data_IF_602670369046
#
_entry.id   IF_602670369046
#
_cell.length_a   1.000
_cell.length_b   1.000
_cell.length_c   1.000
_cell.angle_alpha   90.00
_cell.angle_beta   90.00
_cell.angle_gamma   90.00
#
_symmetry.space_group_name_H-M   'P 1'
#
loop_
_entity.id
_entity.type
_entity.pdbx_description
1 polymer ?
#
# COMPACT_ATOMS: atom_id res chain seq x y z
N UNK A 1 12.19 -15.92 -7.81
CA UNK A 1 12.70 -15.26 -6.65
C UNK A 1 13.12 -15.84 -5.59
N UNK A 2 13.92 -15.82 -5.47
CA UNK A 2 14.53 -17.00 -4.19
C UNK A 2 14.41 -15.89 -2.91
N UNK A 3 13.50 -16.58 -1.84
CA UNK A 3 13.12 -15.99 -0.69
C UNK A 3 13.94 -15.36 0.16
N UNK A 4 14.29 -14.53 0.47
CA UNK A 4 15.26 -13.72 1.29
C UNK A 4 14.79 -13.40 2.25
N UNK A 5 15.05 -14.06 3.32
CA UNK A 5 14.41 -13.94 4.67
C UNK A 5 15.61 -12.88 5.92
N UNK A 6 15.12 -12.19 6.74
CA UNK A 6 15.77 -11.59 7.78
C UNK A 6 17.00 -10.99 7.17
N UNK A 7 17.11 -10.33 5.55
CA UNK A 7 18.29 -9.74 4.75
C UNK A 7 18.21 -8.41 5.13
N UNK A 8 17.00 -7.75 5.14
CA UNK A 8 16.84 -5.85 5.13
C UNK A 8 16.49 -5.21 6.60
N UNK A 9 17.44 -4.05 6.71
CA UNK A 9 16.60 -3.56 7.78
C UNK A 9 15.93 -2.46 7.60
N UNK A 10 16.08 -2.40 6.23
CA UNK A 10 14.57 -1.12 5.52
C UNK A 10 14.21 -1.70 4.22
N UNK A 11 12.99 -1.70 3.96
CA UNK A 11 12.30 -1.98 3.24
C UNK A 11 11.43 -0.30 2.72
N UNK A 12 11.28 0.15 1.45
CA UNK A 12 10.68 1.14 0.95
C UNK A 12 9.83 0.60 -0.25
N UNK A 13 8.47 1.16 -0.22
CA UNK A 13 7.54 0.72 -1.56
C UNK A 13 6.91 2.29 -1.98
N UNK A 14 7.27 2.68 -2.76
CA UNK A 14 6.41 3.81 -3.09
C UNK A 14 5.17 3.80 -4.65
N UNK A 15 4.17 3.61 -4.30
CA UNK A 15 3.00 3.47 -5.08
C UNK A 15 2.91 2.31 -6.42
N UNK A 16 3.24 1.11 -5.03
CA UNK A 16 3.43 0.30 -6.02
C UNK A 16 2.35 -1.62 -5.69
N UNK A 17 1.99 -1.16 -4.32
CA UNK A 17 1.51 -2.49 -3.33
C UNK A 17 -0.54 -2.81 -4.30
N UNK A 18 -1.14 -1.55 -4.40
CA UNK A 18 -2.17 -1.85 -5.25
C UNK A 18 -2.31 -1.85 -6.39
N UNK A 19 -1.13 -2.08 -7.10
CA UNK A 19 -1.16 -2.50 -8.56
C UNK A 19 -0.43 -3.76 -9.04
N UNK A 20 -0.22 -4.32 -7.54
CA UNK A 20 0.16 -5.95 -7.68
C UNK A 20 -1.00 -7.09 -7.67
N UNK A 21 -0.70 -8.30 -8.28
CA UNK A 21 -2.22 -8.69 -8.75
C UNK A 21 -2.44 -9.97 -7.26
N UNK A 22 -1.34 -9.58 -6.15
CA UNK A 22 -1.86 -10.13 -5.02
C UNK A 22 -0.55 -9.56 -4.22
N UNK A 23 -1.15 -8.38 -3.77
CA UNK A 23 -0.43 -7.53 -2.72
C UNK A 23 -0.64 -7.78 -1.59
N UNK A 24 -1.62 -8.56 -0.96
CA UNK A 24 -1.01 -9.29 0.52
C UNK A 24 -0.09 -10.25 0.51
N UNK A 25 0.22 -10.79 -0.56
CA UNK A 25 1.93 -12.27 -0.50
C UNK A 25 2.94 -11.08 -0.64
N UNK A 26 2.88 -10.10 -1.47
CA UNK A 26 4.08 -9.02 -1.61
C UNK A 26 4.35 -8.56 -0.35
N UNK A 27 2.91 -7.82 0.50
CA UNK A 27 3.37 -6.93 1.61
C UNK A 27 3.83 -8.48 3.04
N UNK A 28 3.28 -9.91 2.94
CA UNK A 28 4.26 -10.75 3.90
C UNK A 28 5.32 -10.81 3.22
N UNK A 29 5.82 -10.83 2.22
CA UNK A 29 7.33 -11.47 1.29
C UNK A 29 8.50 -9.76 2.05
N UNK A 30 7.58 -9.02 1.98
CA UNK A 30 8.16 -7.66 2.50
C UNK A 30 9.01 -7.94 3.64
N UNK A 31 7.66 -8.34 5.04
CA UNK A 31 8.01 -8.78 6.36
C UNK A 31 8.63 -9.98 6.91
N UNK A 32 8.87 -10.83 5.51
CA UNK A 32 10.08 -12.17 5.43
C UNK A 32 10.95 -11.69 5.66
N UNK A 33 11.09 -10.82 4.56
CA UNK A 33 12.26 -10.10 4.06
C UNK A 33 12.76 -9.36 5.32
N UNK A 34 12.19 -8.49 5.98
CA UNK A 34 12.74 -7.78 6.82
C UNK A 34 13.32 -8.58 8.25
N UNK A 35 14.46 -8.05 8.71
CA UNK A 35 15.01 -8.60 9.76
C UNK A 35 14.56 -8.46 11.21
N UNK A 36 14.41 -9.08 12.41
CA UNK A 36 13.82 -8.74 13.46
C UNK A 36 14.22 -6.94 13.72
N UNK A 37 13.16 -6.15 14.38
CA UNK A 37 13.27 -4.55 13.99
C UNK A 37 13.15 -3.78 13.11
N UNK A 38 13.42 -4.64 11.62
CA UNK A 38 13.40 -4.02 10.62
C UNK A 38 12.59 -3.28 10.30
N UNK A 39 12.03 -2.08 9.48
CA UNK A 39 11.21 -1.12 8.72
C UNK A 39 10.60 -1.27 7.69
N UNK A 40 9.49 -1.37 7.28
CA UNK A 40 8.53 -0.89 6.25
C UNK A 40 8.27 0.62 6.06
N UNK A 41 9.27 1.28 5.04
CA UNK A 41 8.47 2.50 4.44
C UNK A 41 7.85 2.43 3.61
N UNK A 42 6.19 2.88 3.66
CA UNK A 42 5.19 2.48 2.30
C UNK A 42 4.76 3.54 2.28
N UNK A 43 4.59 4.62 0.53
CA UNK A 43 4.05 5.57 0.38
C UNK A 43 2.67 5.14 -0.09
N UNK A 44 1.54 5.67 -0.34
CA UNK A 44 0.62 5.35 -1.03
C UNK A 44 -0.38 6.83 -1.42
N UNK A 45 -1.22 6.62 -2.23
CA UNK A 45 -2.42 7.16 -1.96
C UNK A 45 -2.94 7.90 -1.03
N UNK A 46 -3.46 9.09 -0.87
CA UNK A 46 -3.85 9.43 0.24
C UNK A 46 -5.59 9.63 0.20
N UNK A 47 -6.37 8.60 0.74
CA UNK A 47 -7.65 8.38 0.48
C UNK A 47 -7.83 7.45 1.45
N UNK A 48 -9.51 7.42 1.91
CA UNK A 48 -10.12 6.89 2.52
C UNK A 48 -10.29 5.33 1.32
N UNK A 49 -10.83 4.12 2.06
CA UNK A 49 -11.14 2.89 1.24
C UNK A 49 -12.89 3.21 1.48
N UNK A 50 -13.51 4.17 1.84
CA UNK A 50 -14.73 4.67 1.68
C UNK A 50 -15.12 5.89 0.55
N UNK A 51 -15.46 5.11 -0.40
CA UNK A 51 -15.90 6.38 -1.66
C UNK A 51 -16.50 7.42 -0.82
N UNK A 52 -17.50 7.17 -0.50
CA UNK A 52 -18.25 8.60 0.58
C UNK A 52 -17.10 9.82 1.12
N UNK A 53 -16.10 8.97 2.06
CA UNK A 53 -15.05 9.85 2.45
C UNK A 53 -14.66 10.52 1.77
N UNK A 54 -14.03 10.61 0.07
CA UNK A 54 -13.69 10.84 -0.55
C UNK A 54 -14.26 11.50 -1.78
N UNK A 55 -15.72 12.00 -1.53
CA UNK A 55 -16.18 12.78 -2.62
C UNK A 55 -16.08 14.37 -2.71
N UNK A 56 -15.71 15.01 -1.89
CA UNK A 56 -15.24 16.43 -1.58
C UNK A 56 -13.81 16.15 -1.60
N UNK A 57 -12.88 15.06 -1.91
CA UNK A 57 -11.26 15.60 -1.91
C UNK A 57 -11.42 15.81 -3.37
N UNK A 58 -10.68 16.96 -3.50
CA UNK A 58 -10.21 17.81 -5.07
C UNK A 58 -10.09 16.57 -6.23
N UNK A 59 -8.86 15.76 -6.01
CA UNK A 59 -8.10 15.04 -7.08
C UNK A 59 -9.12 14.15 -7.00
N UNK A 60 -10.33 13.53 -6.09
CA UNK A 60 -10.69 12.02 -6.26
C UNK A 60 -11.49 11.41 -7.43
N UNK A 61 -11.91 12.64 -8.11
CA UNK A 61 -12.25 11.66 -9.68
C UNK A 61 -11.00 11.88 -10.71
N UNK A 62 -10.10 12.25 -10.47
CA UNK A 62 -8.44 11.88 -11.34
C UNK A 62 -8.49 10.35 -10.69
N UNK A 63 -7.88 10.61 -9.72
CA UNK A 63 -7.39 9.33 -8.94
C UNK A 63 -8.25 7.95 -9.14
N UNK A 64 -9.94 8.24 -9.11
CA UNK A 64 -10.78 6.80 -9.25
C UNK A 64 -10.63 6.67 -10.66
N UNK A 65 -10.41 7.55 -11.77
CA UNK A 65 -10.40 7.61 -13.22
C UNK A 65 -9.14 6.83 -13.60
N UNK A 66 -7.86 7.32 -12.77
CA UNK A 66 -6.56 6.50 -13.15
C UNK A 66 -6.30 5.12 -12.64
N UNK A 67 -7.01 4.61 -11.29
CA UNK A 67 -7.25 3.81 -10.76
C UNK A 67 -7.57 2.37 -11.85
N UNK A 68 -9.16 2.74 -12.04
CA UNK A 68 -10.06 2.50 -12.83
C UNK A 68 -9.16 1.87 -14.54
N UNK A 69 -8.21 2.86 -15.01
CA UNK A 69 -7.70 2.97 -16.60
C UNK A 69 -6.68 2.18 -16.42
N UNK A 70 -6.07 2.01 -14.99
CA UNK A 70 -4.93 1.75 -15.01
C UNK A 70 -4.57 0.60 -13.93
N UNK A 71 -4.45 0.91 -12.70
CA UNK A 71 -3.86 0.19 -11.57
C UNK A 71 -4.79 -1.12 -11.58
N UNK A 72 -6.19 -1.05 -11.18
CA UNK A 72 -7.23 -1.83 -11.51
C UNK A 72 -6.52 -2.91 -12.68
N UNK A 73 -7.00 -2.63 -13.51
CA UNK A 73 -6.86 -3.02 -15.25
C UNK A 73 -5.54 -3.83 -14.91
N UNK A 74 -4.15 -3.44 -14.49
CA UNK A 74 -2.75 -4.14 -14.40
C UNK A 74 -2.83 -5.38 -13.67
N UNK A 75 -3.65 -5.07 -12.38
CA UNK A 75 -3.86 -6.30 -11.62
C UNK A 75 -4.99 -7.33 -11.85
N UNK A 76 -5.86 -6.70 -12.32
CA UNK A 76 -7.19 -7.62 -12.49
C UNK A 76 -6.50 -8.44 -14.38
N UNK A 77 -5.73 -8.03 -15.21
CA UNK A 77 -5.23 -8.58 -16.34
C UNK A 77 -4.03 -10.08 -15.68
N UNK A 78 -4.01 -9.89 -14.84
CA UNK A 78 -3.46 -11.28 -14.07
C UNK A 78 -4.24 -11.68 -12.92
N UNK A 79 -5.05 -11.92 -12.82
CA UNK A 79 -6.53 -12.79 -12.52
C UNK A 79 -5.84 -11.87 -10.46
N UNK A 80 -5.66 -10.88 -10.47
CA UNK A 80 -5.05 -10.28 -9.11
C UNK A 80 -6.45 -9.42 -8.39
N UNK A 81 -5.65 -9.06 -7.63
CA UNK A 81 -6.93 -8.12 -6.51
C UNK A 81 -7.56 -7.09 -6.99
N UNK A 82 -7.22 -6.28 -8.10
CA UNK A 82 -8.10 -5.49 -7.85
C UNK A 82 -8.31 -4.00 -7.28
N UNK A 83 -6.68 -4.19 -6.51
CA UNK A 83 -7.32 -3.11 -5.69
C UNK A 83 -7.54 -1.25 -6.03
N UNK A 84 -6.66 -1.07 -7.15
CA UNK A 84 -6.33 -0.29 -7.78
C UNK A 84 -6.01 1.06 -6.63
N UNK A 85 -5.46 2.47 -7.23
CA UNK A 85 -4.60 3.28 -6.43
C UNK A 85 -5.93 4.26 -5.60
N UNK A 86 -7.67 3.69 -5.26
CA UNK A 86 -7.62 4.34 -4.09
C UNK A 86 -8.00 3.77 -2.86
N UNK A 87 -7.19 2.58 -2.99
CA UNK A 87 -7.82 1.14 -2.26
C UNK A 87 -8.18 1.56 -0.44
N UNK A 88 -7.10 3.13 -0.06
CA UNK A 88 -7.49 3.79 1.04
C UNK A 88 -6.27 2.89 2.23
N UNK A 89 -6.64 4.22 3.27
CA UNK A 89 -5.70 3.85 4.74
C UNK A 89 -6.02 3.19 5.56
N UNK A 90 -7.30 2.38 5.60
CA UNK A 90 -8.48 1.56 6.21
C UNK A 90 -7.68 0.37 5.89
N UNK A 91 -7.63 -0.10 4.44
CA UNK A 91 -7.89 -1.20 3.94
C UNK A 91 -6.03 -1.34 3.76
N UNK A 92 -5.15 -0.38 3.68
CA UNK A 92 -3.77 -0.88 3.56
C UNK A 92 -3.54 -1.19 5.24
N UNK A 93 -4.00 -0.19 6.03
CA UNK A 93 -3.53 -0.40 7.09
C UNK A 93 -4.07 -2.27 8.24
N UNK A 94 -5.02 -2.41 7.12
CA UNK A 94 -5.34 -3.61 7.86
C UNK A 94 -4.60 -4.92 7.46
N UNK A 95 -4.19 -4.72 5.84
CA UNK A 95 -3.43 -5.76 5.01
C UNK A 95 -2.15 -5.94 5.98
N UNK A 96 -1.43 -4.47 5.98
CA UNK A 96 -0.17 -4.29 6.80
C UNK A 96 -0.09 -5.03 8.22
N UNK A 97 -1.63 -5.29 8.93
CA UNK A 97 -1.45 -6.04 10.32
C UNK A 97 -1.45 -7.43 9.79
N UNK A 98 -2.08 -7.88 8.78
CA UNK A 98 -2.46 -9.31 8.23
C UNK A 98 -1.12 -9.59 7.76
N UNK A 99 -0.46 -9.03 7.40
CA UNK A 99 0.99 -9.41 6.92
C UNK A 99 2.19 -9.73 8.06
N UNK A 100 1.84 -9.23 9.36
CA UNK A 100 2.50 -9.24 10.55
C UNK A 100 2.63 -7.76 10.71
N UNK A 101 2.88 -6.71 10.48
CA UNK A 101 3.06 -5.55 11.25
C UNK A 101 2.63 -5.18 12.17
N UNK A 102 2.86 -5.91 13.57
CA UNK A 102 2.15 -5.37 14.93
C UNK A 102 1.60 -4.01 15.34
N UNK A 103 2.48 -2.42 14.63
CA UNK A 103 2.49 -1.17 15.16
C UNK A 103 2.73 -0.69 13.72
N UNK A 104 1.70 -0.61 12.89
CA UNK A 104 1.43 0.61 11.87
C UNK A 104 1.01 1.92 12.01
N UNK A 105 1.99 3.01 11.83
CA UNK A 105 2.03 4.32 12.03
C UNK A 105 1.51 4.83 10.42
N UNK A 106 0.39 5.68 10.26
CA UNK A 106 0.19 6.40 9.42
C UNK A 106 0.55 7.88 9.25
N UNK A 107 1.06 8.11 8.31
CA UNK A 107 1.96 9.49 8.73
C UNK A 107 1.73 10.63 7.33
N UNK A 108 1.28 11.70 7.61
CA UNK A 108 0.94 12.74 6.38
C UNK A 108 2.44 13.98 6.28
N UNK A 109 2.89 14.12 5.26
CA UNK A 109 4.06 15.10 4.85
C UNK A 109 3.32 15.94 4.55
N UNK A 110 3.44 17.36 5.14
CA UNK A 110 2.99 18.60 4.42
C UNK A 110 3.40 18.84 3.02
N UNK A 111 4.59 18.74 2.97
CA UNK A 111 5.25 18.75 1.62
C UNK A 111 4.78 17.59 0.25
N UNK A 112 4.31 16.40 1.19
CA UNK A 112 3.50 15.62 -0.15
C UNK A 112 1.83 15.38 0.17
N UNK A 113 0.83 16.51 -0.09
CA UNK A 113 -0.33 16.48 0.21
C UNK A 113 -0.98 15.29 -0.86
N UNK A 114 -0.63 14.22 -1.52
CA UNK A 114 -1.34 13.31 -2.17
C UNK A 114 -1.18 12.09 -1.71
N UNK A 115 -0.20 11.81 -0.49
CA UNK A 115 0.44 10.49 -0.11
C UNK A 115 -0.01 10.44 0.97
N UNK A 116 -0.22 9.20 1.75
CA UNK A 116 -0.10 8.88 3.16
C UNK A 116 0.92 7.80 3.13
N UNK A 117 2.00 8.36 4.13
CA UNK A 117 3.32 7.55 4.45
C UNK A 117 3.25 6.31 6.05
N UNK A 118 3.22 5.08 5.48
CA UNK A 118 2.67 3.37 6.10
C UNK A 118 4.16 3.36 6.78
N UNK A 119 4.41 3.36 8.13
CA UNK A 119 5.68 3.15 8.88
C UNK A 119 5.42 1.46 9.28
N UNK A 120 5.90 0.28 8.85
CA UNK A 120 6.08 -0.59 9.65
C UNK A 120 6.57 -1.00 10.30
N UNK A 121 6.99 -1.70 11.66
CA UNK A 121 7.95 -2.38 12.34
C UNK A 121 7.51 -3.71 12.60
N UNK A 122 8.89 -4.58 12.46
CA UNK A 122 8.87 -5.76 12.36
C UNK A 122 9.22 -6.44 13.71
#
# INVERSE_FOLDING_TARGET
>A
MAEKRATYDVITVFDAIHDQAQPARVLENIYRALRPGGVLLMADVKASSRLEDNVDVPMSTYLYATSLMHCMTVSLALDGAGLGAVWGSQLATSMLGDAGFDEVRVVEVESDPINYYYIGRK
#
